data_IF_708632480674
#
_entry.id   IF_708632480674
#
_cell.length_a   1.000
_cell.length_b   1.000
_cell.length_c   1.000
_cell.angle_alpha   90.00
_cell.angle_beta   90.00
_cell.angle_gamma   90.00
#
_symmetry.space_group_name_H-M   'P 1'
#
loop_
_entity.id
_entity.type
_entity.pdbx_description
1 polymer ?
#
# COMPACT_ATOMS: atom_id res chain seq x y z
N UNK A 1 -27.76 -0.29 -8.43
CA UNK A 1 -26.25 -0.81 -8.36
C UNK A 1 -26.31 -0.24 -6.51
N UNK A 2 -25.10 -1.05 -6.46
CA UNK A 2 -25.58 -1.46 -4.78
C UNK A 2 -24.75 -0.08 -4.60
N UNK A 3 -23.42 0.27 -4.80
CA UNK A 3 -22.37 1.22 -4.51
C UNK A 3 -22.56 2.41 -5.92
N UNK A 4 -22.47 3.51 -5.41
CA UNK A 4 -21.99 4.76 -6.44
C UNK A 4 -20.42 5.08 -6.31
N UNK A 5 -21.00 5.65 -7.55
CA UNK A 5 -19.28 6.91 -7.69
C UNK A 5 -19.61 7.82 -7.19
N UNK A 6 -18.70 8.56 -6.44
CA UNK A 6 -19.33 10.22 -5.65
C UNK A 6 -17.70 11.11 -5.90
N UNK A 7 -17.72 11.94 -5.37
CA UNK A 7 -17.11 12.77 -5.08
C UNK A 7 -15.99 12.58 -3.95
N UNK A 8 -16.62 12.14 -3.11
CA UNK A 8 -16.33 11.39 -1.65
C UNK A 8 -15.51 10.22 -1.46
N UNK A 9 -15.94 9.38 -2.68
CA UNK A 9 -15.72 8.20 -2.66
C UNK A 9 -16.59 7.16 -3.21
N UNK A 10 -16.79 5.68 -2.73
CA UNK A 10 -17.91 4.64 -2.97
C UNK A 10 -18.37 4.56 -2.23
N UNK A 11 -19.79 4.91 -2.59
CA UNK A 11 -21.11 5.16 -1.66
C UNK A 11 -21.97 4.03 -1.85
N UNK A 12 -22.19 3.74 -0.43
CA UNK A 12 -23.85 2.61 -0.38
C UNK A 12 -24.31 3.36 0.13
N UNK A 13 -25.87 3.85 -0.61
CA UNK A 13 -27.00 4.14 -0.75
C UNK A 13 -27.69 3.67 0.39
N UNK A 14 -28.13 2.70 0.51
CA UNK A 14 -28.81 1.72 1.29
C UNK A 14 -28.61 1.44 2.32
N UNK A 15 -27.51 1.04 2.53
CA UNK A 15 -26.67 1.28 4.04
C UNK A 15 -26.14 2.39 4.46
N UNK A 16 -26.16 3.57 3.60
CA UNK A 16 -25.55 4.74 3.95
C UNK A 16 -24.01 4.60 4.79
N UNK A 17 -23.28 4.28 3.96
CA UNK A 17 -21.93 4.65 4.39
C UNK A 17 -21.26 4.01 3.03
N UNK A 18 -19.86 5.25 3.16
CA UNK A 18 -18.68 4.96 1.83
C UNK A 18 -17.50 4.21 2.25
N UNK A 19 -16.92 3.84 1.57
CA UNK A 19 -15.41 2.20 1.31
C UNK A 19 -14.69 3.57 1.02
N UNK A 20 -13.74 3.54 1.82
CA UNK A 20 -12.61 4.52 1.76
C UNK A 20 -12.19 5.53 1.03
N UNK A 21 -13.63 6.94 1.73
CA UNK A 21 -13.54 8.01 1.36
C UNK A 21 -12.50 8.95 1.24
N UNK A 22 -12.61 9.69 0.23
CA UNK A 22 -11.67 10.49 0.10
C UNK A 22 -12.17 11.62 0.97
N UNK A 23 -13.04 12.34 1.43
CA UNK A 23 -13.70 12.95 2.42
C UNK A 23 -14.21 13.52 3.64
N UNK A 24 -14.25 13.64 4.67
CA UNK A 24 -15.01 13.33 5.59
C UNK A 24 -16.53 12.76 5.10
N UNK A 25 -16.81 11.97 6.05
CA UNK A 25 -18.07 11.38 6.00
C UNK A 25 -18.84 10.79 7.14
N UNK A 26 -20.40 10.65 7.63
CA UNK A 26 -20.86 9.86 8.52
C UNK A 26 -20.22 8.50 8.72
N UNK A 27 -19.78 7.35 8.02
CA UNK A 27 -19.67 6.47 8.28
C UNK A 27 -18.84 6.06 7.06
N UNK A 28 -17.23 5.32 7.39
CA UNK A 28 -16.57 5.07 6.64
C UNK A 28 -15.82 3.55 6.48
N UNK A 29 -16.04 2.79 5.70
CA UNK A 29 -15.57 1.44 5.73
C UNK A 29 -14.06 1.66 5.05
N UNK A 30 -13.03 0.96 5.91
CA UNK A 30 -12.05 1.23 5.57
C UNK A 30 -11.42 -0.47 5.32
N UNK A 31 -10.34 0.14 3.83
CA UNK A 31 -10.08 -1.82 3.66
C UNK A 31 -8.58 -1.84 3.91
N UNK A 32 -7.95 -0.67 4.38
CA UNK A 32 -6.63 -0.79 4.61
C UNK A 32 -6.01 0.58 5.24
N UNK A 33 -4.73 0.97 5.95
CA UNK A 33 -4.48 1.74 6.66
C UNK A 33 -3.56 2.50 6.09
N UNK A 34 -3.08 2.83 4.67
CA UNK A 34 -2.78 3.59 3.60
C UNK A 34 -3.16 4.88 3.60
N UNK A 35 -2.64 6.08 3.17
CA UNK A 35 -2.64 7.12 3.38
C UNK A 35 -3.85 7.70 2.51
N UNK A 36 -3.54 7.28 1.54
CA UNK A 36 -4.76 7.01 0.36
C UNK A 36 -6.11 6.28 0.38
N UNK A 37 -6.55 5.65 1.30
CA UNK A 37 -7.29 5.10 1.65
C UNK A 37 -7.86 5.88 3.17
N UNK A 38 -6.77 5.59 3.91
CA UNK A 38 -7.28 5.91 5.09
C UNK A 38 -7.28 7.43 5.48
N UNK A 39 -8.55 8.08 4.98
CA UNK A 39 -8.36 9.99 5.22
C UNK A 39 -8.92 10.27 6.93
N UNK A 40 -8.56 11.28 7.56
CA UNK A 40 -8.89 11.87 8.66
C UNK A 40 -10.41 12.61 8.48
N UNK A 41 -11.40 13.12 9.35
CA UNK A 41 -12.67 13.28 9.83
C UNK A 41 -13.91 13.18 9.51
N UNK A 42 -14.07 11.54 9.19
CA UNK A 42 -15.06 11.11 9.25
C UNK A 42 -15.79 10.79 10.57
N UNK A 43 -17.01 10.47 10.81
CA UNK A 43 -17.50 9.92 12.54
C UNK A 43 -17.48 8.78 12.83
N UNK A 44 -17.40 7.88 12.02
CA UNK A 44 -17.32 6.07 12.69
C UNK A 44 -16.34 5.79 11.25
N UNK A 45 -15.66 5.06 11.76
CA UNK A 45 -14.48 4.14 10.71
C UNK A 45 -14.79 2.67 11.38
N UNK A 46 -15.43 1.64 9.82
CA UNK A 46 -15.55 0.60 10.38
C UNK A 46 -13.99 -0.51 9.33
N UNK A 47 -13.38 -1.48 10.21
CA UNK A 47 -12.37 -1.73 9.57
C UNK A 47 -11.91 -3.02 10.34
N UNK A 48 -10.64 -4.17 9.86
CA UNK A 48 -10.74 -5.21 10.24
C UNK A 48 -9.83 -4.87 11.66
N UNK A 49 -9.79 -6.00 12.73
CA UNK A 49 -8.98 -5.21 13.93
C UNK A 49 -7.71 -5.33 14.21
N UNK A 50 -7.04 -5.59 12.90
CA UNK A 50 -5.65 -5.67 12.15
C UNK A 50 -5.17 -4.19 11.82
N UNK A 51 -6.36 -4.11 11.37
CA UNK A 51 -6.21 -2.27 10.79
C UNK A 51 -6.36 -0.97 11.57
N UNK A 52 -7.48 -1.32 12.73
CA UNK A 52 -7.42 -0.61 13.44
C UNK A 52 -6.54 0.15 14.63
N UNK A 53 -5.63 -0.25 15.05
CA UNK A 53 -4.67 0.22 15.42
C UNK A 53 -3.32 1.29 14.55
N UNK A 54 -3.54 0.88 13.17
CA UNK A 54 -2.84 1.12 12.19
C UNK A 54 -3.68 2.61 11.57
N UNK A 55 -4.84 2.68 11.68
CA UNK A 55 -5.58 4.21 11.74
C UNK A 55 -5.03 5.22 12.67
N UNK A 56 -5.85 4.34 13.87
CA UNK A 56 -5.63 5.16 15.15
C UNK A 56 -3.90 5.76 15.41
N UNK A 57 -2.65 5.18 15.42
CA UNK A 57 -1.51 5.49 14.91
C UNK A 57 -1.41 6.34 13.54
N UNK A 58 -2.36 6.60 12.49
CA UNK A 58 -2.10 7.40 11.54
C UNK A 58 -2.91 8.51 11.65
N UNK A 59 -4.16 8.46 12.14
CA UNK A 59 -5.59 9.59 12.09
C UNK A 59 -5.75 10.18 13.38
N UNK A 60 -5.23 9.13 14.39
CA UNK A 60 -5.11 9.65 15.54
C UNK A 60 -6.33 9.05 16.43
N UNK A 61 -7.17 10.08 17.41
CA UNK A 61 -8.52 9.86 18.29
C UNK A 61 -9.32 9.62 17.07
N UNK A 62 -10.60 8.75 17.48
CA UNK A 62 -11.64 8.71 16.71
C UNK A 62 -12.24 7.43 16.90
N UNK A 63 -13.80 7.33 16.54
CA UNK A 63 -14.56 6.20 16.65
C UNK A 63 -14.24 4.41 15.69
N UNK A 64 -13.53 3.96 16.04
CA UNK A 64 -12.98 3.12 15.39
C UNK A 64 -13.49 1.60 15.68
N UNK A 65 -14.48 1.28 15.00
CA UNK A 65 -15.03 -0.75 15.14
C UNK A 65 -14.47 -1.17 14.42
N UNK A 66 -13.30 -2.37 15.24
CA UNK A 66 -12.89 -3.65 14.63
C UNK A 66 -13.57 -4.66 14.80
N UNK A 67 -13.61 -5.42 13.32
CA UNK A 67 -14.30 -6.88 12.94
C UNK A 67 -13.46 -7.93 12.63
N UNK A 68 -13.67 -8.63 13.00
CA UNK A 68 -13.06 -9.88 12.21
C UNK A 68 -13.42 -10.35 10.72
N UNK A 69 -12.61 -10.71 9.75
CA UNK A 69 -12.68 -10.99 8.59
C UNK A 69 -13.82 -12.43 8.84
N UNK A 70 -14.79 -12.49 7.70
CA UNK A 70 -16.15 -13.07 7.59
C UNK A 70 -17.20 -12.68 8.38
N UNK A 71 -16.84 -11.88 9.54
CA UNK A 71 -18.07 -11.33 10.32
C UNK A 71 -18.79 -10.42 9.59
N UNK A 72 -20.18 -10.49 9.39
CA UNK A 72 -21.50 -9.76 9.01
C UNK A 72 -21.93 -8.95 9.74
N UNK A 73 -21.54 -7.88 9.54
CA UNK A 73 -22.56 -6.81 9.87
C UNK A 73 -23.96 -6.09 9.57
N UNK A 74 -25.18 -6.19 9.66
CA UNK A 74 -26.11 -5.24 9.10
C UNK A 74 -25.96 -3.99 9.27
N UNK A 75 -25.82 -2.99 7.84
CA UNK A 75 -26.16 -1.92 7.89
C UNK A 75 -27.42 -1.53 7.14
N UNK A 76 -28.53 -1.17 7.53
CA UNK A 76 -29.93 -0.57 7.08
C UNK A 76 -30.45 -1.47 6.17
N UNK A 77 -29.99 -3.16 6.07
CA UNK A 77 -30.20 -4.15 5.24
C UNK A 77 -29.55 -4.43 4.03
N UNK A 78 -28.35 -3.90 4.80
CA UNK A 78 -27.36 -4.35 3.48
C UNK A 78 -25.93 -4.84 4.52
N UNK A 79 -25.94 -6.20 4.25
CA UNK A 79 -24.69 -7.10 4.85
C UNK A 79 -23.30 -6.77 4.17
N UNK A 80 -22.26 -6.54 5.19
CA UNK A 80 -21.33 -6.53 4.72
C UNK A 80 -20.32 -7.17 5.60
N UNK A 81 -19.04 -7.83 4.89
CA UNK A 81 -18.02 -8.23 5.75
C UNK A 81 -16.68 -7.83 5.26
N UNK A 82 -15.82 -8.27 5.79
CA UNK A 82 -14.29 -8.03 5.55
C UNK A 82 -13.95 -9.39 5.35
N UNK A 83 -12.77 -9.73 4.06
CA UNK A 83 -11.98 -10.76 3.57
C UNK A 83 -10.59 -10.53 3.42
N UNK A 84 -9.36 -11.00 4.24
CA UNK A 84 -8.17 -10.80 3.84
C UNK A 84 -7.69 -10.47 2.04
N UNK A 85 -7.03 -9.49 2.33
CA UNK A 85 -6.85 -8.68 0.73
C UNK A 85 -5.09 -9.25 0.40
N UNK A 86 -4.58 -9.62 1.43
CA UNK A 86 -3.11 -10.20 1.04
C UNK A 86 -1.84 -8.83 0.77
N UNK A 87 -2.35 -7.33 1.07
CA UNK A 87 -1.47 -6.48 0.72
C UNK A 87 -0.54 -5.78 1.75
N UNK A 88 -1.47 -5.40 2.87
CA UNK A 88 -0.84 -5.33 4.11
C UNK A 88 -1.33 -6.03 5.55
N UNK A 89 -0.69 -6.17 6.78
CA UNK A 89 -1.20 -6.53 7.88
C UNK A 89 -3.02 -5.88 8.05
N UNK A 90 -4.14 -6.81 8.28
CA UNK A 90 -5.74 -6.11 8.16
C UNK A 90 -5.95 -5.71 6.70
N UNK A 91 -5.26 -5.84 5.81
CA UNK A 91 -5.77 -5.09 4.71
C UNK A 91 -6.85 -6.29 3.94
N UNK A 92 -7.93 -5.64 3.68
CA UNK A 92 -9.64 -6.26 3.52
C UNK A 92 -10.10 -5.94 2.08
N UNK A 93 -10.12 -7.38 1.91
CA UNK A 93 -11.64 -6.57 0.74
C UNK A 93 -13.22 -6.49 1.83
N UNK A 94 -13.92 -5.52 0.59
CA UNK A 94 -15.51 -5.05 1.27
C UNK A 94 -16.33 -6.10 0.89
N UNK A 95 -17.16 -6.81 0.88
CA UNK A 95 -18.33 -7.79 0.33
C UNK A 95 -19.46 -7.03 0.79
N UNK A 96 -20.00 -6.48 -0.04
CA UNK A 96 -21.53 -5.75 0.22
C UNK A 96 -22.73 -6.46 -0.62
N UNK A 97 -23.58 -7.38 0.53
CA UNK A 97 -24.77 -8.06 -0.27
C UNK A 97 -25.96 -7.20 0.01
N UNK A 98 -26.98 -6.77 -0.59
CA UNK A 98 -28.52 -6.56 -0.63
C UNK A 98 -29.02 -7.02 -1.84
N UNK A 99 -30.12 -7.73 -1.27
CA UNK A 99 -31.04 -8.75 -1.90
C UNK A 99 -30.93 -9.62 -3.09
N UNK A 100 -29.76 -10.55 -2.68
CA UNK A 100 -28.74 -11.10 -3.88
C UNK A 100 -27.71 -10.78 -4.15
N UNK A 101 -27.54 -9.54 -4.49
CA UNK A 101 -26.79 -8.65 -5.32
C UNK A 101 -25.53 -8.25 -4.59
N UNK A 102 -24.49 -9.13 -4.81
CA UNK A 102 -22.91 -9.19 -4.31
C UNK A 102 -21.99 -8.02 -5.26
N UNK A 103 -21.75 -7.47 -4.44
CA UNK A 103 -20.36 -6.14 -4.77
C UNK A 103 -19.10 -6.95 -3.81
N UNK A 104 -17.76 -6.31 -4.25
CA UNK A 104 -16.42 -6.55 -3.54
C UNK A 104 -15.55 -5.58 -4.44
N UNK A 105 -15.59 -4.25 -2.84
CA UNK A 105 -14.31 -3.88 -3.69
C UNK A 105 -12.79 -4.23 -3.03
N UNK A 106 -11.80 -4.52 -3.82
CA UNK A 106 -10.67 -5.16 -3.46
C UNK A 106 -9.79 -4.40 -2.21
N UNK A 107 -10.04 -3.04 -2.17
CA UNK A 107 -8.88 -2.09 -2.00
C UNK A 107 -7.96 -2.55 -2.70
N UNK A 108 -6.39 -2.49 -2.15
CA UNK A 108 -5.08 -2.95 -2.71
C UNK A 108 -4.87 -4.64 -2.28
N UNK A 109 -4.57 -5.05 -3.26
CA UNK A 109 -4.13 -6.43 -2.96
C UNK A 109 -3.00 -6.83 -3.44
N UNK A 110 -2.85 -8.38 -3.12
CA UNK A 110 -1.75 -8.88 -3.57
C UNK A 110 -2.30 -10.84 -3.53
N UNK A 111 -1.92 -11.20 -4.59
CA UNK A 111 -2.18 -12.42 -4.58
C UNK A 111 -1.02 -13.51 -3.94
N UNK A 112 -0.25 -13.28 -3.82
CA UNK A 112 1.08 -13.90 -3.59
C UNK A 112 1.21 -14.11 -2.12
N UNK A 113 1.39 -15.27 -1.46
CA UNK A 113 1.29 -15.43 0.18
C UNK A 113 3.09 -15.17 0.51
N UNK A 114 3.45 -14.17 0.84
CA UNK A 114 4.52 -13.95 1.45
C UNK A 114 5.47 -14.44 3.27
N UNK A 115 3.61 -14.83 3.88
CA UNK A 115 4.11 -15.15 5.05
C UNK A 115 3.75 -13.67 6.35
N UNK A 116 4.38 -12.53 5.72
CA UNK A 116 3.79 -11.81 6.30
C UNK A 116 2.04 -11.16 6.62
N UNK A 117 1.43 -11.41 5.65
CA UNK A 117 -0.31 -10.49 5.94
C UNK A 117 -0.96 -12.17 5.81
N UNK A 118 -2.15 -12.11 6.01
CA UNK A 118 -3.22 -13.21 5.48
C UNK A 118 -3.36 -12.93 4.41
N UNK A 119 -3.30 -14.67 3.89
CA UNK A 119 -2.92 -14.48 2.68
C UNK A 119 -4.43 -14.26 1.91
N UNK A 120 -4.26 -13.93 0.62
CA UNK A 120 -5.43 -13.08 -0.12
C UNK A 120 -6.49 -14.37 -0.29
N UNK A 121 -7.97 -13.62 -0.09
CA UNK A 121 -9.01 -14.91 -0.60
C UNK A 121 -10.04 -14.58 -1.21
N UNK A 122 -10.34 -15.33 -2.66
CA UNK A 122 -11.03 -15.28 -3.22
C UNK A 122 -12.83 -14.77 -3.05
N UNK A 123 -13.37 -14.05 -3.31
CA UNK A 123 -14.56 -13.57 -2.88
C UNK A 123 -15.50 -13.42 -3.96
N UNK A 124 -16.12 -14.56 -4.19
CA UNK A 124 -17.53 -14.77 -4.78
C UNK A 124 -18.17 -13.46 -4.83
N UNK A 125 -18.81 -13.16 -6.29
CA UNK A 125 -19.07 -11.63 -6.26
C UNK A 125 -19.70 -11.44 -8.02
N UNK A 126 -21.18 -10.96 -7.83
CA UNK A 126 -21.80 -10.19 -9.20
C UNK A 126 -20.85 -9.09 -9.62
N UNK A 127 -20.65 -7.92 -8.88
CA UNK A 127 -19.44 -7.05 -9.44
C UNK A 127 -17.99 -7.02 -8.99
N UNK A 128 -17.13 -7.12 -9.27
CA UNK A 128 -16.02 -6.21 -8.33
C UNK A 128 -15.06 -5.22 -8.65
N UNK A 129 -15.28 -4.59 -7.88
CA UNK A 129 -14.16 -3.34 -7.75
C UNK A 129 -12.63 -3.68 -7.76
N UNK A 130 -11.42 -3.48 -8.79
CA UNK A 130 -10.18 -3.87 -8.38
C UNK A 130 -9.42 -2.40 -8.83
N UNK A 131 -8.39 -2.69 -8.00
CA UNK A 131 -7.09 -1.63 -8.48
C UNK A 131 -6.39 -2.01 -9.76
N UNK A 132 -5.70 -1.39 -10.17
CA UNK A 132 -4.81 -2.03 -11.47
C UNK A 132 -3.45 -1.23 -11.22
N UNK A 133 -2.35 -0.79 -10.32
CA UNK A 133 -1.71 -0.17 -10.05
C UNK A 133 -0.47 -0.86 -10.84
N UNK A 134 -0.81 -1.80 -11.09
CA UNK A 134 -0.07 -2.78 -11.85
C UNK A 134 -0.17 -3.25 -13.33
N UNK A 135 -1.48 -2.97 -13.35
CA UNK A 135 -2.43 -3.13 -14.75
C UNK A 135 -1.86 -3.20 -15.97
N UNK A 136 -0.36 -3.28 -16.14
CA UNK A 136 0.52 -3.59 -17.06
C UNK A 136 0.82 -4.94 -17.32
N UNK A 137 1.04 -5.44 -18.78
CA UNK A 137 1.50 -7.17 -19.12
C UNK A 137 2.92 -6.89 -18.56
N UNK A 138 3.32 -6.07 -18.49
CA UNK A 138 5.25 -6.01 -18.31
C UNK A 138 5.50 -6.02 -16.76
N UNK A 139 4.49 -5.59 -15.82
CA UNK A 139 4.28 -5.76 -14.46
C UNK A 139 4.29 -7.28 -14.26
N UNK A 140 5.38 -8.07 -13.97
CA UNK A 140 5.45 -9.59 -13.62
C UNK A 140 6.48 -9.99 -12.23
N UNK A 141 6.21 -9.78 -11.50
CA UNK A 141 6.91 -10.22 -10.52
C UNK A 141 7.92 -11.44 -10.37
N UNK A 142 9.09 -11.17 -10.05
CA UNK A 142 9.92 -12.16 -9.44
C UNK A 142 9.22 -12.74 -8.38
N UNK A 143 10.05 -14.22 -7.98
CA UNK A 143 9.81 -14.76 -6.30
C UNK A 143 10.25 -13.53 -5.67
N UNK A 144 10.12 -13.19 -4.76
CA UNK A 144 10.41 -12.57 -3.43
C UNK A 144 11.42 -12.81 -2.91
N UNK A 145 11.79 -14.26 -2.91
CA UNK A 145 12.84 -14.36 -2.07
C UNK A 145 14.71 -13.90 -3.09
N UNK A 146 14.25 -13.92 -4.71
CA UNK A 146 14.95 -13.96 -5.41
C UNK A 146 15.31 -11.76 -4.84
N UNK A 147 14.67 -11.39 -4.94
CA UNK A 147 14.60 -9.87 -4.41
C UNK A 147 15.11 -9.65 -3.70
N UNK A 148 15.23 -10.34 -2.47
CA UNK A 148 15.80 -10.66 -0.61
C UNK A 148 17.29 -10.54 -0.56
N UNK A 149 17.44 -11.86 -1.71
CA UNK A 149 19.10 -12.49 -1.89
C UNK A 149 19.37 -11.26 -2.86
N UNK A 150 19.29 -9.90 -3.17
CA UNK A 150 19.90 -9.14 -4.14
C UNK A 150 19.91 -7.80 -3.69
N UNK A 151 18.85 -7.92 -2.21
CA UNK A 151 18.50 -6.85 -1.04
C UNK A 151 19.82 -7.46 -0.12
N UNK A 152 20.46 -8.36 0.11
CA UNK A 152 21.17 -8.81 1.16
C UNK A 152 22.68 -8.89 0.51
N UNK A 153 22.55 -9.26 -0.78
CA UNK A 153 23.91 -9.63 -1.24
C UNK A 153 24.37 -7.63 -1.20
N UNK A 154 23.77 -6.52 -1.87
CA UNK A 154 23.90 -5.11 -1.88
C UNK A 154 24.41 -4.88 -0.74
N UNK A 155 23.68 -5.11 0.36
CA UNK A 155 24.11 -4.55 1.40
C UNK A 155 25.42 -4.98 2.21
N UNK A 156 25.94 -6.47 1.34
CA UNK A 156 27.02 -6.92 2.14
C UNK A 156 28.35 -6.70 1.46
N UNK A 157 27.64 -6.13 0.10
CA UNK A 157 28.74 -5.09 -0.48
C UNK A 157 29.58 -4.12 -0.10
N UNK A 158 28.32 -2.84 0.27
CA UNK A 158 28.33 -1.52 0.63
C UNK A 158 29.09 -1.95 2.02
N UNK A 159 29.03 -2.56 2.73
CA UNK A 159 29.14 -2.71 4.11
C UNK A 159 30.79 -3.03 3.82
N UNK A 160 31.30 -3.97 3.00
CA UNK A 160 32.23 -3.97 2.46
C UNK A 160 33.23 -3.15 2.72
N UNK A 161 32.59 -2.19 1.77
CA UNK A 161 33.44 -0.70 1.14
C UNK A 161 32.73 0.40 2.20
N UNK A 162 32.54 0.39 3.51
CA UNK A 162 32.41 1.62 4.76
C UNK A 162 30.96 2.17 3.77
N UNK A 163 30.15 1.50 3.46
CA UNK A 163 29.52 2.85 2.49
C UNK A 163 28.04 2.22 3.78
N UNK A 164 26.92 3.52 4.15
CA UNK A 164 25.74 3.00 4.46
C UNK A 164 24.73 2.74 3.60
N UNK A 165 23.76 1.54 3.86
CA UNK A 165 22.62 1.45 3.05
C UNK A 165 21.68 2.01 3.27
N UNK A 166 20.81 3.09 2.04
CA UNK A 166 19.65 3.62 2.83
C UNK A 166 18.70 2.83 1.94
N UNK A 167 17.71 1.98 2.58
CA UNK A 167 16.50 1.05 1.74
C UNK A 167 15.33 2.21 1.53
N UNK A 168 14.78 2.89 0.86
CA UNK A 168 13.59 3.46 0.25
C UNK A 168 12.58 2.49 0.25
N UNK A 169 11.31 2.40 1.27
CA UNK A 169 10.30 2.34 1.19
C UNK A 169 9.30 2.26 1.87
N UNK A 170 8.04 1.82 1.71
CA UNK A 170 6.45 2.91 2.36
C UNK A 170 6.81 2.38 3.50
N UNK A 171 6.60 3.19 4.20
CA UNK A 171 6.45 3.42 5.70
C UNK A 171 5.81 2.01 6.68
N UNK A 172 4.61 1.66 5.99
CA UNK A 172 3.86 0.61 6.29
C UNK A 172 3.50 0.03 4.85
N UNK A 173 3.56 -1.32 5.29
CA UNK A 173 3.85 -2.49 4.15
C UNK A 173 5.18 -2.76 3.62
N UNK A 174 5.84 -2.31 2.77
CA UNK A 174 6.88 -2.73 2.37
C UNK A 174 8.35 -2.75 2.90
N UNK A 175 8.65 -1.91 4.14
CA UNK A 175 9.48 -1.38 4.88
C UNK A 175 8.97 -3.05 6.35
N UNK A 176 8.13 -3.33 6.43
CA UNK A 176 8.14 -4.44 7.41
C UNK A 176 8.64 -6.10 6.57
N UNK A 177 7.89 -5.89 5.28
CA UNK A 177 9.02 -6.60 4.10
C UNK A 177 10.13 -7.40 4.18
N UNK A 178 11.01 -6.24 4.50
CA UNK A 178 12.69 -6.20 3.83
C UNK A 178 13.00 -6.37 5.47
N UNK A 179 12.23 -6.69 6.38
CA UNK A 179 12.99 -6.33 7.96
C UNK A 179 13.51 -7.63 8.42
N UNK A 180 12.95 -8.50 7.75
CA UNK A 180 13.15 -10.15 8.08
C UNK A 180 15.04 -10.23 7.06
N UNK A 181 14.79 -10.16 6.06
CA UNK A 181 15.98 -10.54 5.04
C UNK A 181 17.02 -9.55 5.44
N UNK A 182 16.50 -8.35 5.57
CA UNK A 182 17.80 -7.50 6.25
C UNK A 182 18.37 -7.82 7.26
N UNK A 183 17.57 -8.57 8.17
CA UNK A 183 18.19 -8.97 10.00
C UNK A 183 19.11 -9.97 9.73
N UNK A 184 19.07 -11.20 8.41
CA UNK A 184 19.84 -12.01 8.16
C UNK A 184 21.48 -11.95 8.13
N UNK A 185 21.68 -10.36 7.44
CA UNK A 185 22.75 -9.88 7.10
C UNK A 185 23.21 -8.69 7.43
N UNK A 186 22.55 -8.57 9.21
CA UNK A 186 22.93 -7.47 9.75
C UNK A 186 21.96 -7.26 11.24
N UNK A 187 22.79 -7.27 12.44
CA UNK A 187 22.18 -7.30 13.91
C UNK A 187 21.67 -5.97 14.13
N UNK A 188 21.58 -4.62 13.30
CA UNK A 188 21.14 -3.47 13.46
C UNK A 188 20.51 -2.80 12.38
N UNK A 189 19.26 -2.58 12.35
CA UNK A 189 18.50 -1.88 11.37
C UNK A 189 18.02 -0.41 12.12
N UNK A 190 18.34 0.23 11.39
CA UNK A 190 17.76 1.77 11.92
C UNK A 190 16.74 2.15 11.23
N UNK A 191 15.93 2.72 11.66
CA UNK A 191 14.46 3.19 11.02
C UNK A 191 14.84 4.87 10.90
N UNK A 192 14.15 5.32 9.96
CA UNK A 192 13.51 6.66 9.87
C UNK A 192 11.76 6.94 10.82
N UNK A 193 11.85 7.59 11.07
CA UNK A 193 10.62 8.26 12.20
C UNK A 193 9.37 7.41 11.66
N UNK A 194 9.07 7.88 10.83
CA UNK A 194 7.68 7.14 9.57
C UNK A 194 7.49 5.65 9.93
N UNK A 195 8.81 5.25 9.28
CA UNK A 195 8.84 3.85 10.03
C UNK A 195 8.54 3.12 11.21
N UNK A 196 9.47 3.81 11.80
CA UNK A 196 9.85 3.73 13.32
C UNK A 196 8.12 3.62 14.01
N UNK A 197 7.06 4.73 13.87
CA UNK A 197 5.87 5.02 14.10
C UNK A 197 4.94 3.58 13.77
N UNK A 198 5.27 3.34 12.59
CA UNK A 198 4.04 2.43 12.19
C UNK A 198 4.68 0.67 12.73
N UNK A 199 5.81 0.25 12.89
CA UNK A 199 6.49 -0.72 13.41
C UNK A 199 6.05 -0.75 14.87
N UNK A 200 6.46 0.53 15.45
CA UNK A 200 5.55 0.50 17.10
C UNK A 200 4.49 0.19 16.90
N UNK A 201 3.24 1.07 16.27
CA UNK A 201 1.85 0.04 16.10
C UNK A 201 1.73 -1.18 15.66
N UNK A 202 2.47 -1.85 14.89
CA UNK A 202 2.54 -3.16 14.57
C UNK A 202 2.51 -3.76 15.78
N UNK A 203 3.76 -3.84 16.47
CA UNK A 203 4.58 -4.41 17.92
C UNK A 203 3.35 -4.03 19.12
N UNK A 204 2.92 -3.30 18.97
CA UNK A 204 1.98 -2.77 20.04
C UNK A 204 0.68 -4.25 19.82
N UNK A 205 0.44 -3.92 18.33
CA UNK A 205 -0.77 -5.06 17.82
C UNK A 205 -0.36 -6.81 18.16
N UNK A 206 0.91 -7.12 18.82
CA UNK A 206 1.41 -8.32 18.94
C UNK A 206 2.16 -8.70 17.64
N UNK A 207 2.68 -7.98 16.44
CA UNK A 207 3.25 -8.37 15.89
C UNK A 207 4.82 -8.67 15.83
N UNK A 208 5.18 -9.79 15.63
CA UNK A 208 6.39 -10.25 15.39
C UNK A 208 7.58 -9.75 14.93
N UNK A 209 8.14 -8.33 14.91
CA UNK A 209 9.20 -8.68 13.48
C UNK A 209 10.88 -7.89 14.13
N UNK A 210 11.68 -8.49 12.94
CA UNK A 210 13.16 -7.67 13.73
C UNK A 210 13.24 -6.43 13.70
N UNK A 211 13.68 -6.23 15.60
CA UNK A 211 13.66 -5.32 15.92
C UNK A 211 14.49 -3.27 15.19
N UNK A 212 13.89 -2.83 14.51
CA UNK A 212 14.22 -1.27 14.42
C UNK A 212 15.11 -0.42 15.32
N UNK A 213 15.91 0.25 15.53
CA UNK A 213 15.95 1.21 16.08
C UNK A 213 15.94 2.72 15.22
N UNK A 214 15.04 3.16 16.00
CA UNK A 214 14.81 4.92 15.46
C UNK A 214 15.81 5.57 15.34
N UNK A 215 16.11 6.37 14.16
CA UNK A 215 17.11 7.52 14.28
C UNK A 215 16.83 8.38 14.96
N UNK A 216 17.59 8.75 15.93
CA UNK A 216 17.41 10.30 16.86
C UNK A 216 18.42 11.07 17.05
N UNK A 217 18.50 12.14 17.15
CA UNK A 217 19.38 12.95 16.76
C UNK A 217 20.94 12.65 17.67
N UNK A 218 20.72 11.97 18.82
CA UNK A 218 21.30 11.46 19.78
C UNK A 218 22.62 10.65 18.93
N UNK A 219 22.03 9.90 18.24
CA UNK A 219 23.08 9.06 18.06
C UNK A 219 24.80 9.17 16.81
N UNK A 220 25.53 8.78 17.93
CA UNK A 220 26.98 8.92 17.29
C UNK A 220 27.15 8.97 15.85
N UNK A 221 27.92 9.71 14.88
CA UNK A 221 28.09 9.16 13.43
C UNK A 221 28.33 8.12 13.22
N UNK A 222 29.52 7.82 14.23
CA UNK A 222 30.41 6.60 14.31
C UNK A 222 29.74 5.40 14.14
N UNK A 223 28.44 5.48 14.63
CA UNK A 223 27.29 4.22 14.88
C UNK A 223 26.41 4.13 13.69
N UNK A 224 26.37 5.28 13.07
CA UNK A 224 26.03 5.14 11.49
C UNK A 224 26.55 5.02 10.63
N UNK A 225 28.24 4.59 10.43
CA UNK A 225 28.55 4.54 9.41
C UNK A 225 28.66 3.14 9.04
N UNK A 226 28.18 2.75 7.47
CA UNK A 226 28.07 1.15 7.03
C UNK A 226 27.23 0.98 7.70
N UNK A 227 26.05 1.65 8.08
CA UNK A 227 24.67 1.02 9.07
C UNK A 227 23.79 0.73 7.37
N UNK A 228 22.64 0.05 8.54
CA UNK A 228 21.53 -0.28 7.52
C UNK A 228 20.30 0.78 7.47
N UNK A 229 19.82 1.21 7.21
CA UNK A 229 18.52 2.53 7.44
C UNK A 229 17.52 2.13 6.35
N UNK A 230 16.13 1.97 6.94
CA UNK A 230 15.12 2.15 5.97
C UNK A 230 14.19 3.51 6.31
N UNK A 231 13.76 3.87 5.27
CA UNK A 231 13.06 4.95 5.88
C UNK A 231 12.59 4.95 3.97
N UNK A 232 11.18 5.94 4.29
CA UNK A 232 10.12 6.38 3.59
C UNK A 232 10.56 7.33 2.17
N UNK A 233 10.07 7.33 0.76
CA UNK A 233 9.51 8.00 -0.14
C UNK A 233 10.05 9.31 0.55
N UNK A 234 9.22 9.85 1.21
CA UNK A 234 9.66 11.16 1.41
C UNK A 234 10.76 11.73 2.30
N UNK A 235 11.49 11.02 2.92
CA UNK A 235 13.22 11.16 3.15
C UNK A 235 14.25 10.97 1.93
N UNK A 236 13.99 10.57 0.81
CA UNK A 236 14.80 10.51 -0.25
C UNK A 236 15.23 11.82 -0.95
N UNK A 237 16.29 12.17 -1.43
CA UNK A 237 16.95 13.16 -1.54
C UNK A 237 17.15 14.44 -0.67
N UNK A 238 16.40 14.30 0.72
CA UNK A 238 16.28 15.50 2.17
C UNK A 238 17.61 15.59 2.20
N UNK A 239 18.01 16.90 2.81
CA UNK A 239 19.10 16.91 3.86
C UNK A 239 19.39 15.47 5.03
N UNK A 240 18.34 15.05 5.39
CA UNK A 240 18.04 14.39 6.40
C UNK A 240 19.12 13.19 5.89
N UNK A 241 19.37 12.52 4.46
CA UNK A 241 20.30 11.64 4.26
C UNK A 241 21.90 12.00 4.55
N UNK A 242 22.59 13.43 4.74
CA UNK A 242 23.51 13.39 4.59
C UNK A 242 24.51 13.09 5.68
N UNK A 243 23.66 12.60 7.09
CA UNK A 243 24.36 12.10 8.24
C UNK A 243 24.81 10.49 7.75
N UNK A 244 24.54 9.96 6.90
CA UNK A 244 24.99 8.48 6.90
C UNK A 244 26.12 7.98 5.78
N UNK A 245 26.56 9.46 5.02
CA UNK A 245 27.52 10.02 4.15
C UNK A 245 28.73 8.85 4.92
N UNK A 246 29.79 8.25 3.88
CA UNK A 246 29.10 7.79 2.54
C UNK A 246 28.41 6.60 2.87
N UNK A 247 26.65 6.89 2.34
CA UNK A 247 26.17 5.96 2.03
C UNK A 247 25.41 5.92 0.08
N UNK A 248 24.86 4.81 -0.28
CA UNK A 248 24.29 4.55 -1.41
C UNK A 248 22.35 3.82 -1.27
N UNK A 249 21.78 4.08 -1.93
CA UNK A 249 20.94 4.08 -2.16
C UNK A 249 19.58 3.39 -2.65
N UNK A 250 18.90 2.63 -1.98
CA UNK A 250 18.07 1.50 -3.13
C UNK A 250 16.54 1.15 -2.99
N UNK A 251 16.15 1.34 -3.83
CA UNK A 251 14.45 1.62 -3.58
C UNK A 251 14.21 0.19 -4.03
N UNK A 252 12.68 0.12 -2.84
CA UNK A 252 12.14 -1.26 -2.68
C UNK A 252 10.93 -0.18 -3.35
N UNK A 253 10.15 -1.00 -4.52
CA UNK A 253 9.03 -0.46 -4.96
C UNK A 253 8.62 -1.40 -6.18
N UNK A 254 7.61 -2.00 -6.74
CA UNK A 254 7.33 -2.69 -8.07
C UNK A 254 7.42 -1.66 -9.04
N UNK A 255 7.58 -0.72 -9.44
CA UNK A 255 8.26 0.38 -10.34
C UNK A 255 9.63 0.03 -10.50
N UNK A 256 10.22 -0.74 -9.62
CA UNK A 256 11.63 -0.80 -10.10
C UNK A 256 11.96 -2.09 -11.07
N UNK A 257 10.85 -2.49 -11.55
CA UNK A 257 10.76 -3.74 -12.73
C UNK A 257 11.33 -2.73 -14.01
N UNK A 258 10.88 -1.48 -14.23
CA UNK A 258 11.57 -0.65 -15.20
C UNK A 258 12.66 -0.04 -15.00
N UNK A 259 13.33 -0.78 -16.02
CA UNK A 259 15.04 -0.56 -15.53
C UNK A 259 15.85 0.89 -15.86
N UNK A 260 14.55 1.81 -16.44
CA UNK A 260 15.00 3.36 -16.46
C UNK A 260 14.12 3.83 -15.49
N UNK A 261 13.47 3.45 -14.30
CA UNK A 261 13.18 4.23 -12.99
C UNK A 261 14.15 4.28 -12.19
N UNK A 262 15.42 3.22 -11.90
CA UNK A 262 16.59 3.08 -10.94
C UNK A 262 17.31 4.78 -11.38
N UNK A 263 17.49 4.80 -12.89
CA UNK A 263 18.30 6.30 -13.23
C UNK A 263 17.66 7.00 -12.78
N UNK A 264 16.49 7.38 -13.35
CA UNK A 264 15.28 8.58 -13.01
C UNK A 264 15.64 9.16 -11.50
N UNK A 265 15.29 7.84 -10.77
CA UNK A 265 15.66 8.77 -9.18
C UNK A 265 17.06 8.11 -9.09
N UNK A 266 17.86 8.73 -9.56
CA UNK A 266 19.48 9.02 -9.35
C UNK A 266 19.76 8.10 -7.84
N UNK A 267 19.28 6.36 -7.68
CA UNK A 267 19.46 5.38 -7.18
C UNK A 267 20.99 4.25 -7.69
N UNK A 268 21.30 4.12 -6.91
CA UNK A 268 22.74 3.19 -6.99
C UNK A 268 22.00 1.71 -7.07
N UNK A 269 20.58 1.02 -6.71
CA UNK A 269 19.76 -0.16 -6.73
C UNK A 269 18.93 0.28 -7.05
N UNK A 270 17.70 -0.75 -7.38
CA UNK A 270 16.36 -0.45 -8.01
C UNK A 270 15.75 -2.54 -7.15
N UNK A 271 14.84 -2.34 -6.24
CA UNK A 271 14.41 -3.91 -6.15
C UNK A 271 12.94 -3.55 -6.51
N UNK A 272 12.34 -4.46 -7.02
CA UNK A 272 11.27 -4.67 -7.86
C UNK A 272 9.87 -5.25 -6.91
N UNK A 273 10.49 -4.77 -5.48
CA UNK A 273 9.75 -5.18 -4.24
C UNK A 273 7.86 -4.73 -4.47
N UNK A 274 6.75 -5.17 -4.59
CA UNK A 274 5.58 -5.14 -4.25
C UNK A 274 5.00 -5.62 -3.41
N UNK A 275 3.82 -5.01 -2.58
CA UNK A 275 2.44 -5.35 -1.97
C UNK A 275 1.26 -5.52 -2.69
N UNK A 276 1.43 -5.44 -4.05
CA UNK A 276 0.19 -5.40 -4.55
C UNK A 276 0.32 -6.45 -6.16
N UNK A 277 -0.76 -6.85 -6.80
CA UNK A 277 -0.56 -8.09 -7.40
C UNK A 277 -0.53 -7.22 -8.99
N UNK A 278 0.12 -8.02 -9.37
CA UNK A 278 1.22 -8.27 -10.75
C UNK A 278 0.18 -7.92 -12.03
N UNK A 279 0.08 -7.97 -13.18
CA UNK A 279 -0.65 -8.28 -14.16
C UNK A 279 -1.28 -9.33 -13.64
N UNK A 280 -0.60 -10.60 -13.67
CA UNK A 280 -1.12 -12.49 -13.60
C UNK A 280 -1.84 -12.26 -12.62
N UNK A 281 -1.60 -11.66 -11.36
CA UNK A 281 -1.74 -11.85 -10.04
C UNK A 281 -3.37 -10.95 -10.17
N UNK A 282 -3.38 -9.89 -10.90
CA UNK A 282 -4.61 -9.07 -11.03
C UNK A 282 -5.29 -10.08 -11.89
N UNK A 283 -5.50 -10.57 -13.28
CA UNK A 283 -6.15 -11.82 -13.66
C UNK A 283 -6.81 -12.66 -12.56
N UNK A 284 -5.08 -13.42 -12.45
CA UNK A 284 -5.91 -14.82 -11.33
C UNK A 284 -6.99 -14.36 -10.23
N UNK A 285 -6.73 -13.08 -9.83
CA UNK A 285 -7.94 -12.95 -8.39
C UNK A 285 -9.69 -12.79 -9.27
N UNK A 286 -9.10 -11.36 -10.11
CA UNK A 286 -10.72 -11.58 -10.95
C UNK A 286 -11.47 -12.54 -11.46
N UNK A 287 -10.34 -13.96 -12.25
CA UNK A 287 -11.25 -14.58 -12.40
C UNK A 287 -11.48 -15.70 -11.67
N UNK A 288 -10.93 -15.58 -10.07
CA UNK A 288 -11.36 -15.92 -8.92
C UNK A 288 -12.88 -15.93 -8.51
N UNK A 289 -13.10 -14.60 -8.34
CA UNK A 289 -14.37 -13.89 -8.39
C UNK A 289 -15.55 -14.35 -8.60
N UNK A 290 -15.29 -14.69 -10.46
CA UNK A 290 -16.46 -15.14 -11.36
C UNK A 290 -17.48 -14.19 -11.04
N UNK A 291 -17.10 -12.92 -11.18
CA UNK A 291 -17.62 -11.26 -11.66
C UNK A 291 -18.61 -11.52 -13.31
N UNK A 292 -19.27 -10.89 -13.36
CA UNK A 292 -19.80 -10.90 -14.58
C UNK A 292 -19.16 -9.54 -14.87
N UNK A 293 -19.42 -8.37 -13.84
CA UNK A 293 -18.61 -6.85 -13.99
C UNK A 293 -17.94 -6.88 -13.12
N UNK A 294 -16.57 -6.26 -13.91
CA UNK A 294 -15.57 -5.36 -13.31
C UNK A 294 -15.38 -3.90 -13.44
N UNK A 295 -15.03 -3.32 -12.09
CA UNK A 295 -14.16 -1.75 -12.67
C UNK A 295 -12.87 -1.77 -11.84
N UNK A 296 -12.39 -1.31 -12.82
CA UNK A 296 -10.64 -0.78 -12.68
C UNK A 296 -10.63 0.72 -12.12
N UNK A 297 -10.20 0.23 -10.74
CA UNK A 297 -9.46 1.86 -10.23
C UNK A 297 -8.35 1.47 -9.79
N UNK A 298 -7.55 2.46 -9.64
CA UNK A 298 -5.92 3.35 -8.95
C UNK A 298 -5.25 2.85 -10.93
N UNK A 299 -4.77 3.23 -10.63
CA UNK A 299 -2.91 2.96 -12.13
C UNK A 299 -3.86 2.65 -13.04
N UNK A 300 -3.30 1.99 -14.15
CA UNK A 300 -3.83 1.09 -15.19
C UNK A 300 -4.73 0.98 -15.86
N UNK A 301 -6.04 1.64 -15.01
CA UNK A 301 -7.42 1.04 -15.35
C UNK A 301 -7.70 0.85 -16.84
N UNK A 302 -7.74 1.66 -17.85
CA UNK A 302 -7.73 1.62 -19.39
C UNK A 302 -7.22 0.26 -20.09
N UNK A 303 -6.02 -0.19 -19.94
CA UNK A 303 -5.42 -1.26 -20.42
C UNK A 303 -6.19 -2.51 -19.55
N UNK A 304 -5.82 -2.26 -18.47
CA UNK A 304 -6.93 -3.34 -17.83
C UNK A 304 -8.29 -3.84 -18.11
N UNK A 305 -8.73 -2.84 -17.89
CA UNK A 305 -10.60 -2.67 -18.93
C UNK A 305 -10.56 -3.13 -20.12
N UNK A 306 -9.57 -2.70 -21.23
CA UNK A 306 -9.90 -2.97 -22.44
C UNK A 306 -9.38 -4.39 -22.33
N UNK A 307 -8.65 -5.18 -21.65
CA UNK A 307 -8.38 -6.41 -21.94
C UNK A 307 -9.36 -7.48 -21.51
N UNK A 308 -9.89 -6.74 -20.48
CA UNK A 308 -11.05 -7.75 -19.67
C UNK A 308 -12.35 -7.73 -20.79
N UNK A 309 -12.42 -6.68 -21.10
CA UNK A 309 -13.42 -6.55 -22.22
C UNK A 309 -13.37 -7.10 -23.23
N UNK A 310 -12.41 -7.86 -24.17
CA UNK A 310 -11.60 -8.28 -25.16
C UNK A 310 -11.43 -9.68 -24.72
N UNK A 311 -11.64 -10.14 -23.84
CA UNK A 311 -12.01 -11.67 -22.80
C UNK A 311 -13.03 -11.92 -22.34
N UNK A 312 -14.06 -11.09 -22.85
CA UNK A 312 -15.29 -11.26 -22.39
C UNK A 312 -15.58 -11.22 -20.77
N UNK A 313 -15.14 -10.63 -20.33
CA UNK A 313 -15.44 -9.99 -18.93
C UNK A 313 -15.87 -8.40 -19.44
N UNK A 314 -17.11 -7.99 -18.96
CA UNK A 314 -17.82 -6.58 -19.38
C UNK A 314 -16.87 -5.72 -17.87
N UNK A 315 -16.48 -4.61 -18.45
CA UNK A 315 -15.26 -3.81 -17.79
C UNK A 315 -15.38 -2.02 -17.98
N UNK A 316 -15.53 -1.75 -16.94
CA UNK A 316 -15.39 -0.05 -17.35
C UNK A 316 -14.10 0.59 -16.19
N UNK A 317 -13.72 1.80 -16.55
CA UNK A 317 -12.90 2.32 -15.50
C UNK A 317 -13.82 3.58 -14.87
N UNK A 318 -12.79 3.29 -13.38
CA UNK A 318 -13.37 4.49 -12.56
C UNK A 318 -12.22 5.91 -11.94
N UNK A 319 -12.94 6.69 -12.28
CA UNK A 319 -12.13 7.79 -11.69
C UNK A 319 -12.43 8.27 -10.50
N UNK A 320 -11.10 7.93 -9.53
CA UNK A 320 -10.96 7.97 -8.04
C UNK A 320 -10.02 8.56 -7.76
N UNK A 321 -10.15 9.55 -6.82
CA UNK A 321 -8.82 10.05 -6.15
C UNK A 321 -7.92 9.81 -5.23
N UNK A 322 -7.49 8.18 -5.58
CA UNK A 322 -6.85 7.33 -5.18
C UNK A 322 -5.29 7.53 -5.91
N UNK A 323 -4.39 7.26 -5.35
CA UNK A 323 -3.14 6.45 -6.26
C UNK A 323 -2.58 7.89 -6.56
N UNK A 324 -2.51 9.57 -6.41
CA UNK A 324 -0.95 9.89 -6.58
C UNK A 324 0.28 9.98 -6.06
N UNK A 325 0.28 8.91 -4.54
CA UNK A 325 1.26 8.75 -3.95
C UNK A 325 2.29 7.83 -4.21
N UNK A 326 1.63 6.71 -5.19
CA UNK A 326 2.19 5.70 -6.09
C UNK A 326 3.02 6.20 -7.62
N UNK A 327 2.40 6.73 -7.69
CA UNK A 327 2.59 7.76 -9.12
C UNK A 327 3.56 8.91 -9.41
N UNK A 328 3.67 9.94 -7.93
CA UNK A 328 4.83 10.53 -7.84
C UNK A 328 6.25 10.32 -7.80
N UNK A 329 6.47 8.93 -7.84
CA UNK A 329 7.54 8.26 -7.77
C UNK A 329 8.37 7.98 -9.32
N UNK A 330 7.22 7.81 -10.24
CA UNK A 330 7.75 8.18 -11.37
C UNK A 330 7.27 9.54 -12.11
N UNK A 331 8.04 10.55 -12.06
CA UNK A 331 7.92 11.72 -13.02
C UNK A 331 7.37 11.85 -14.74
N UNK A 332 5.96 11.20 -14.04
CA UNK A 332 4.63 11.83 -15.21
C UNK A 332 4.67 13.63 -15.54
N UNK A 333 5.47 13.68 -16.79
CA UNK A 333 5.41 14.76 -17.28
C UNK A 333 4.17 15.56 -17.44
N UNK A 334 3.39 15.25 -17.43
CA UNK A 334 1.68 15.61 -17.25
C UNK A 334 1.11 16.21 -16.46
N UNK A 335 1.83 16.57 -15.20
CA UNK A 335 0.88 17.85 -14.49
C UNK A 335 1.71 19.00 -13.78
N UNK A 336 2.47 19.51 -13.97
CA UNK A 336 2.52 20.53 -13.67
C UNK A 336 2.41 21.48 -14.03
N UNK A 337 0.50 21.65 -13.40
CA UNK A 337 -0.03 23.07 -13.66
C UNK A 337 -0.74 23.59 -12.70
N UNK A 338 -1.03 23.13 -10.93
CA UNK A 338 -2.09 23.32 -10.64
C UNK A 338 -1.53 23.43 -9.32
N UNK A 339 -0.05 23.71 -8.59
CA UNK A 339 -0.06 23.98 -7.06
C UNK A 339 1.25 25.09 -7.42
N UNK A 340 0.72 26.33 -7.95
CA UNK A 340 1.58 27.59 -7.34
C UNK A 340 0.94 28.51 -6.39
N UNK A 341 -0.69 28.21 -6.56
CA UNK A 341 -1.43 29.91 -6.04
C UNK A 341 -1.97 29.67 -4.63
N UNK A 342 -1.44 28.64 -3.98
CA UNK A 342 -2.43 28.72 -2.50
C UNK A 342 -0.93 29.06 -1.19
N UNK A 343 -0.04 29.54 -1.20
CA UNK A 343 0.68 30.24 -0.38
C UNK A 343 1.31 31.71 -0.17
N UNK A 344 0.13 32.60 -1.23
CA UNK A 344 0.60 33.80 -0.73
C UNK A 344 -0.57 34.90 -0.21
N UNK A 345 -1.69 34.01 0.75
CA UNK A 345 -1.84 35.28 1.73
C UNK A 345 -2.15 34.65 3.33
N UNK A 346 -0.85 34.64 4.04
CA UNK A 346 -0.83 35.29 5.41
C UNK A 346 0.91 35.62 5.72
N UNK A 347 0.64 36.68 4.70
CA UNK A 347 1.54 37.80 5.89
C UNK A 347 1.24 39.29 4.98
#
# INVERSE_FOLDING_TARGET
>A
MLIEFTDKGLYCRQGNFYIDPWRPVERAIITHAHSDHARGGSNYYLCHHYTKPLLQARLGDGNYEGIEWNKTVDMNGVKVSLHPAGHIIGSSQIRVECKGEVWVVSGDYKVENDGITTPFEPVKCNVFITESTFGLPIYKWKPQQEIYTNIQEWIKKNKKNNVSSILIAYSLGKAQRILQPVSEVSDTIYAHGAVANMQQALENAWWNFPKVERITPGIPKSKLLGSIIIAPPSADGTPWMKKFAPYAVGICSGWMQVRGNVRRRNADAGFALSDHADWDGLLTAIHATGAEKVYATHGFQSALSRYLNEHGIEAAEIRTEYGNDEDEGIGNDTNLKQESDELHELL
#
